data_IF_006273574185
#
_entry.id   IF_006273574185
#
_cell.length_a   1.000
_cell.length_b   1.000
_cell.length_c   1.000
_cell.angle_alpha   90.00
_cell.angle_beta   90.00
_cell.angle_gamma   90.00
#
_symmetry.space_group_name_H-M   'P 1'
#
loop_
_entity.id
_entity.type
_entity.pdbx_description
1 polymer ?
#
# COMPACT_ATOMS: atom_id res chain seq x y z
N UNK A 1 5.08 30.46 -12.11
CA UNK A 1 4.92 29.76 -13.90
C UNK A 1 4.25 28.41 -13.84
N UNK A 2 3.67 28.10 -14.51
CA UNK A 2 3.02 26.87 -14.68
C UNK A 2 4.91 26.17 -15.23
N UNK A 3 5.56 25.05 -14.34
CA UNK A 3 6.72 24.30 -15.00
C UNK A 3 6.12 23.99 -16.12
N UNK A 4 7.20 23.28 -17.40
CA UNK A 4 7.03 22.92 -18.49
C UNK A 4 7.40 21.23 -18.11
N UNK A 5 6.22 20.73 -18.77
CA UNK A 5 6.37 18.90 -18.34
C UNK A 5 7.79 18.18 -18.92
N UNK A 6 8.31 17.46 -18.03
CA UNK A 6 9.99 17.19 -18.28
C UNK A 6 9.59 16.63 -19.53
N UNK A 7 10.59 15.09 -20.16
CA UNK A 7 10.94 15.21 -21.34
C UNK A 7 11.46 13.68 -20.89
N UNK A 8 11.28 12.90 -21.23
CA UNK A 8 11.48 11.12 -21.24
C UNK A 8 11.99 10.81 -22.40
N UNK A 9 11.85 11.67 -23.33
CA UNK A 9 12.98 11.35 -24.69
C UNK A 9 12.78 10.62 -25.80
N UNK A 10 11.22 10.00 -25.62
CA UNK A 10 10.75 9.44 -26.84
C UNK A 10 9.38 9.91 -27.02
N UNK A 11 9.24 11.29 -27.66
CA UNK A 11 7.75 11.95 -27.35
C UNK A 11 7.80 11.64 -28.94
N UNK A 12 8.75 11.52 -30.01
CA UNK A 12 8.51 11.71 -31.21
C UNK A 12 8.28 10.17 -31.69
N UNK A 13 8.27 9.31 -30.86
CA UNK A 13 7.35 7.74 -31.08
C UNK A 13 6.09 7.73 -30.39
N UNK A 14 5.74 8.50 -30.12
CA UNK A 14 4.10 8.21 -29.04
C UNK A 14 3.10 9.16 -30.60
N UNK A 15 3.69 9.39 -31.96
CA UNK A 15 2.59 10.59 -32.79
C UNK A 15 1.96 8.80 -33.30
N UNK A 16 0.73 9.41 -33.33
CA UNK A 16 -1.12 8.46 -33.86
C UNK A 16 -0.82 8.24 -35.40
N UNK A 17 0.44 8.83 -35.96
CA UNK A 17 0.21 9.17 -37.25
C UNK A 17 0.51 7.55 -37.45
N UNK A 18 1.14 6.84 -36.76
CA UNK A 18 1.97 5.66 -37.23
C UNK A 18 0.93 4.15 -37.06
N UNK A 19 -0.53 5.09 -37.12
CA UNK A 19 -1.59 3.79 -36.90
C UNK A 19 -2.17 3.23 -37.99
N UNK A 20 -2.18 1.73 -37.85
CA UNK A 20 -3.20 1.51 -38.83
C UNK A 20 -4.56 1.83 -38.99
N UNK A 21 -5.59 2.02 -39.65
CA UNK A 21 -6.96 2.24 -39.20
C UNK A 21 -7.52 0.82 -38.19
N UNK A 22 -8.32 1.50 -37.71
CA UNK A 22 -9.26 -0.03 -36.99
C UNK A 22 -8.49 -0.51 -35.85
N UNK A 23 -7.17 -0.60 -35.88
CA UNK A 23 -6.11 -1.12 -34.75
C UNK A 23 -6.83 -1.13 -33.44
N UNK A 24 -6.99 0.36 -32.91
CA UNK A 24 -7.73 0.44 -31.54
C UNK A 24 -9.16 -0.37 -31.67
N UNK A 25 -9.53 -0.58 -32.14
CA UNK A 25 -11.18 -1.73 -32.12
C UNK A 25 -10.44 -3.06 -31.82
N UNK A 26 -9.40 -3.63 -32.50
CA UNK A 26 -9.08 -4.82 -32.32
C UNK A 26 -8.81 -4.49 -30.36
N UNK A 27 -7.59 -4.04 -30.03
CA UNK A 27 -7.41 -3.86 -28.59
C UNK A 27 -8.71 -3.41 -27.44
N UNK A 28 -9.72 -2.90 -27.81
CA UNK A 28 -10.87 -2.62 -27.11
C UNK A 28 -11.95 -4.04 -27.18
N UNK A 29 -11.69 -4.54 -28.25
CA UNK A 29 -12.48 -5.99 -28.02
C UNK A 29 -11.11 -7.16 -27.23
N UNK A 30 -10.22 -7.08 -27.63
CA UNK A 30 -9.33 -8.19 -26.54
C UNK A 30 -9.91 -7.79 -24.94
N UNK A 31 -9.33 -6.73 -24.38
CA UNK A 31 -9.75 -6.13 -23.18
C UNK A 31 -10.74 -6.66 -22.58
N UNK A 32 -12.16 -6.67 -23.30
CA UNK A 32 -13.21 -6.76 -22.93
C UNK A 32 -13.79 -8.31 -22.58
N UNK A 33 -12.95 -9.14 -23.24
CA UNK A 33 -13.15 -10.80 -23.26
C UNK A 33 -11.89 -11.38 -23.03
N UNK A 34 -10.57 -10.72 -22.07
CA UNK A 34 -9.24 -11.00 -21.51
C UNK A 34 -9.52 -11.20 -20.21
N UNK A 35 -10.25 -12.08 -19.83
CA UNK A 35 -10.03 -12.26 -18.32
C UNK A 35 -9.32 -14.22 -17.91
N UNK A 36 -8.49 -14.27 -17.23
CA UNK A 36 -8.78 -15.82 -17.14
C UNK A 36 -9.22 -16.35 -16.06
N UNK A 37 -10.30 -17.35 -16.42
CA UNK A 37 -10.90 -17.82 -15.08
C UNK A 37 -9.96 -18.43 -14.20
N UNK A 38 -10.06 -18.71 -13.00
CA UNK A 38 -8.78 -19.30 -11.78
C UNK A 38 -9.95 -19.74 -11.07
N UNK A 39 -9.86 -21.28 -10.89
CA UNK A 39 -10.80 -21.59 -9.80
C UNK A 39 -9.52 -22.79 -9.25
N UNK A 40 -10.17 -23.65 -8.06
CA UNK A 40 -9.86 -24.43 -7.22
C UNK A 40 -10.19 -25.72 -7.75
N UNK A 41 -8.82 -26.65 -8.16
CA UNK A 41 -9.18 -27.88 -8.27
C UNK A 41 -8.50 -28.60 -7.09
N UNK A 42 -9.29 -29.57 -6.42
CA UNK A 42 -8.39 -29.73 -4.76
C UNK A 42 -7.50 -28.45 -4.09
N UNK A 43 -6.15 -29.22 -4.68
CA UNK A 43 -5.11 -27.96 -3.77
C UNK A 43 -4.04 -27.25 -5.44
N UNK A 44 -4.54 -27.27 -6.41
CA UNK A 44 -4.23 -26.64 -7.39
C UNK A 44 -5.67 -25.79 -7.58
N UNK A 45 -4.46 -24.85 -8.67
CA UNK A 45 -5.08 -23.66 -9.36
C UNK A 45 -5.42 -23.74 -10.67
N UNK A 46 -6.69 -24.32 -11.02
CA UNK A 46 -7.20 -24.26 -12.54
C UNK A 46 -7.74 -23.15 -12.83
N UNK A 47 -6.66 -22.48 -14.50
CA UNK A 47 -6.76 -21.97 -14.89
C UNK A 47 -7.41 -22.07 -16.13
N UNK A 48 -8.61 -21.47 -16.73
CA UNK A 48 -9.22 -21.30 -17.47
C UNK A 48 -9.07 -20.55 -19.01
N UNK A 49 -9.95 -20.57 -20.08
CA UNK A 49 -9.86 -18.86 -20.75
C UNK A 49 -8.62 -18.75 -20.69
N UNK A 50 -7.55 -18.88 -20.55
CA UNK A 50 -6.05 -18.36 -20.21
C UNK A 50 -5.64 -17.49 -21.64
N UNK A 51 -5.10 -16.06 -21.65
CA UNK A 51 -5.13 -15.44 -22.78
C UNK A 51 -4.29 -15.55 -23.54
N UNK A 52 -2.50 -16.03 -23.14
CA UNK A 52 -1.91 -15.99 -23.50
C UNK A 52 -0.78 -16.85 -24.28
N UNK A 53 -0.87 -17.35 -25.29
CA UNK A 53 -0.14 -18.70 -25.72
C UNK A 53 1.11 -19.37 -25.68
N UNK A 54 1.77 -18.08 -25.28
CA UNK A 54 3.28 -18.69 -24.65
C UNK A 54 3.88 -19.15 -23.24
N UNK A 55 2.22 -18.75 -22.88
CA UNK A 55 2.26 -19.37 -20.72
C UNK A 55 2.07 -20.94 -20.72
N UNK A 56 2.73 -21.02 -19.79
CA UNK A 56 2.61 -22.39 -19.00
C UNK A 56 1.33 -23.02 -19.01
N UNK A 57 0.24 -22.07 -18.67
CA UNK A 57 -1.12 -22.91 -18.54
C UNK A 57 -2.39 -22.12 -20.04
N UNK A 58 -1.78 -22.16 -21.18
CA UNK A 58 -2.82 -21.94 -21.96
C UNK A 58 -3.06 -23.02 -23.25
N UNK A 59 -4.45 -22.89 -23.40
CA UNK A 59 -5.81 -22.09 -22.83
C UNK A 59 -5.99 -21.98 -21.47
N UNK A 60 -5.80 -23.49 -21.16
CA UNK A 60 -6.08 -24.38 -19.99
C UNK A 60 -4.85 -25.17 -19.24
N UNK A 61 -5.08 -24.60 -17.93
CA UNK A 61 -3.63 -25.45 -16.96
C UNK A 61 -3.90 -25.50 -15.52
N UNK A 62 -3.33 -26.39 -15.22
CA UNK A 62 -3.38 -26.19 -13.39
C UNK A 62 -2.20 -25.73 -12.99
N UNK A 63 -2.06 -25.13 -11.67
CA UNK A 63 -0.91 -24.83 -11.56
C UNK A 63 -0.75 -25.38 -9.85
N UNK A 64 0.56 -26.24 -9.40
CA UNK A 64 0.12 -27.18 -8.31
C UNK A 64 1.57 -26.18 -7.41
N UNK A 65 0.91 -25.90 -6.00
CA UNK A 65 1.99 -25.32 -4.92
C UNK A 65 3.51 -25.40 -5.21
N UNK A 66 4.16 -26.53 -5.63
CA UNK A 66 5.77 -27.06 -5.82
C UNK A 66 6.14 -26.34 -6.96
N UNK A 67 5.30 -25.60 -8.33
CA UNK A 67 5.70 -24.97 -9.35
C UNK A 67 5.94 -23.47 -8.54
N UNK A 68 5.50 -22.55 -7.70
CA UNK A 68 5.56 -21.29 -7.56
C UNK A 68 6.35 -21.05 -7.10
N UNK A 69 6.79 -19.94 -7.11
CA UNK A 69 8.07 -19.13 -6.19
C UNK A 69 7.58 -18.57 -5.36
N UNK A 70 6.31 -17.80 -5.81
CA UNK A 70 5.49 -16.61 -4.81
C UNK A 70 4.58 -16.16 -5.57
N UNK A 71 3.19 -15.52 -4.61
CA UNK A 71 2.49 -14.51 -5.28
C UNK A 71 2.23 -12.87 -5.00
N UNK A 72 2.17 -11.76 -6.13
CA UNK A 72 2.11 -10.86 -5.56
C UNK A 72 0.72 -10.28 -6.01
N UNK A 73 -0.05 -9.90 -4.42
CA UNK A 73 -1.23 -9.55 -4.40
C UNK A 73 -1.41 -8.00 -5.08
N UNK A 74 -1.65 -7.50 -6.53
CA UNK A 74 -1.46 -6.73 -7.08
C UNK A 74 -2.86 -6.37 -8.14
N UNK A 75 -2.99 -5.70 -8.76
CA UNK A 75 -4.08 -5.37 -10.15
C UNK A 75 -3.49 -6.11 -12.10
N UNK A 76 -3.62 -6.70 -12.49
CA UNK A 76 -3.80 -7.78 -11.79
C UNK A 76 -2.92 -8.74 -10.76
N UNK A 77 -2.99 -9.47 -9.84
CA UNK A 77 -2.72 -10.58 -9.24
C UNK A 77 -1.73 -11.36 -9.74
N UNK A 78 -0.11 -11.36 -9.55
CA UNK A 78 0.64 -12.51 -10.20
C UNK A 78 1.57 -13.60 -9.61
N UNK A 79 0.90 -14.59 -10.04
CA UNK A 79 1.70 -16.11 -9.61
C UNK A 79 2.85 -16.27 -10.32
N UNK A 80 4.05 -16.10 -9.71
CA UNK A 80 5.07 -16.17 -10.36
C UNK A 80 5.61 -17.84 -10.26
N UNK A 81 6.10 -18.55 -11.35
CA UNK A 81 6.77 -19.82 -11.46
C UNK A 81 8.06 -20.24 -10.95
N UNK A 82 8.59 -21.12 -11.02
CA UNK A 82 9.65 -21.79 -10.63
C UNK A 82 10.61 -21.97 -12.14
N UNK A 83 9.69 -21.83 -13.20
CA UNK A 83 9.70 -22.33 -14.43
C UNK A 83 9.69 -20.72 -15.22
N UNK A 84 9.49 -19.32 -14.32
CA UNK A 84 10.49 -18.72 -15.08
C UNK A 84 8.82 -17.54 -15.33
N UNK A 85 7.58 -18.38 -15.98
CA UNK A 85 6.75 -17.90 -16.41
C UNK A 85 6.02 -16.99 -15.10
N UNK A 86 5.09 -15.38 -15.58
CA UNK A 86 3.87 -15.11 -14.44
C UNK A 86 2.74 -14.88 -14.59
N UNK A 87 2.28 -16.31 -14.26
CA UNK A 87 0.44 -15.67 -14.43
C UNK A 87 -0.41 -14.62 -14.04
N UNK A 88 -1.34 -14.39 -14.69
CA UNK A 88 -2.27 -13.60 -14.26
C UNK A 88 -3.37 -13.74 -13.39
N UNK A 89 -3.91 -13.09 -12.26
CA UNK A 89 -5.11 -13.60 -11.69
C UNK A 89 -6.07 -12.69 -11.59
N UNK A 90 -7.13 -12.49 -12.50
CA UNK A 90 -7.98 -11.50 -12.78
C UNK A 90 -9.25 -11.57 -10.97
N UNK A 91 -9.50 -10.51 -10.72
CA UNK A 91 -10.10 -9.97 -9.85
C UNK A 91 -11.48 -10.96 -9.82
N UNK A 92 -11.89 -11.90 -10.51
CA UNK A 92 -12.65 -13.15 -10.47
C UNK A 92 -12.17 -14.30 -10.09
N UNK A 93 -10.80 -14.68 -10.15
CA UNK A 93 -9.75 -15.74 -9.92
C UNK A 93 -9.65 -15.31 -8.48
N UNK A 94 -9.54 -14.17 -7.46
CA UNK A 94 -9.11 -13.81 -6.76
C UNK A 94 -9.56 -14.53 -5.14
N UNK A 95 -10.51 -14.79 -4.79
CA UNK A 95 -10.71 -15.75 -4.21
C UNK A 95 -10.63 -17.30 -4.25
N UNK A 96 -10.71 -17.61 -5.66
CA UNK A 96 -9.53 -19.09 -5.62
C UNK A 96 -8.09 -19.25 -5.38
N UNK A 97 -7.53 -18.11 -5.84
CA UNK A 97 -5.96 -17.60 -4.91
C UNK A 97 -5.87 -17.56 -3.50
N UNK A 98 -6.87 -16.59 -3.24
CA UNK A 98 -6.75 -16.62 -1.44
C UNK A 98 -7.21 -17.72 -0.95
N UNK A 99 -7.78 -18.73 -1.03
CA UNK A 99 -8.51 -19.90 -0.77
C UNK A 99 -6.57 -20.78 -0.77
N UNK A 100 -6.46 -20.71 -2.11
CA UNK A 100 -5.35 -21.75 -2.62
C UNK A 100 -3.85 -21.27 -1.63
N UNK A 101 -3.46 -19.96 -1.60
CA UNK A 101 -2.19 -19.24 -0.43
C UNK A 101 -2.76 -20.03 0.82
N UNK A 102 -4.00 -19.76 1.32
CA UNK A 102 -4.63 -20.41 2.64
C UNK A 102 -3.96 -21.61 2.66
N UNK A 103 -4.41 -22.39 1.77
CA UNK A 103 -4.55 -24.13 1.77
C UNK A 103 -2.93 -24.36 1.49
N UNK A 104 -1.80 -23.35 0.95
CA UNK A 104 -0.71 -23.95 0.34
C UNK A 104 0.29 -23.29 0.79
N UNK A 105 -0.03 -22.61 1.92
CA UNK A 105 1.18 -21.09 2.33
C UNK A 105 2.10 -20.90 1.46
N UNK A 106 1.62 -20.49 0.45
CA UNK A 106 2.60 -19.91 -0.73
C UNK A 106 3.03 -18.56 -0.24
N UNK A 107 4.26 -18.39 -0.23
CA UNK A 107 4.85 -16.50 0.24
C UNK A 107 4.13 -15.71 -0.98
N UNK A 108 3.97 -14.54 0.23
CA UNK A 108 3.54 -13.37 -0.82
C UNK A 108 4.27 -12.04 -0.31
N UNK A 109 4.80 -12.15 -2.01
CA UNK A 109 4.94 -10.64 -1.86
C UNK A 109 4.75 -9.49 -2.49
N UNK A 110 5.09 -8.20 -2.53
CA UNK A 110 4.42 -6.95 -2.86
C UNK A 110 5.89 -6.55 -3.56
N UNK A 111 5.80 -6.16 -5.33
CA UNK A 111 6.96 -6.31 -5.99
C UNK A 111 6.48 -4.24 -6.90
N UNK A 112 7.24 -3.58 -6.91
CA UNK A 112 7.11 -2.10 -7.53
C UNK A 112 7.40 -2.93 -9.08
N UNK A 113 7.04 -2.61 -9.86
CA UNK A 113 6.45 -2.60 -11.62
C UNK A 113 7.44 -2.19 -12.43
N UNK A 114 8.40 -2.76 -12.53
CA UNK A 114 9.54 -2.02 -14.12
C UNK A 114 8.45 -1.88 -14.98
N UNK A 115 7.41 -2.82 -15.49
CA UNK A 115 6.71 -2.55 -16.42
C UNK A 115 5.67 -1.17 -15.90
N UNK A 116 5.35 -0.87 -15.08
CA UNK A 116 4.75 0.20 -14.77
C UNK A 116 5.53 1.40 -15.02
N UNK A 117 6.53 1.42 -14.19
CA UNK A 117 7.64 2.84 -14.63
C UNK A 117 7.66 3.33 -16.34
N UNK A 118 8.22 1.89 -16.55
CA UNK A 118 8.54 1.99 -18.26
C UNK A 118 7.31 2.08 -18.81
N UNK A 119 5.96 2.17 -18.62
CA UNK A 119 4.94 2.46 -19.46
C UNK A 119 4.40 4.12 -19.01
N UNK A 120 4.63 4.92 -18.06
CA UNK A 120 4.65 6.17 -17.92
C UNK A 120 4.67 6.93 -18.55
N UNK A 121 5.57 7.29 -19.72
CA UNK A 121 4.79 7.69 -20.92
C UNK A 121 3.99 7.74 -22.04
N UNK A 122 3.56 6.58 -21.72
CA UNK A 122 2.12 6.48 -22.31
C UNK A 122 0.52 7.03 -21.83
N UNK A 123 0.85 6.73 -20.23
CA UNK A 123 -0.10 7.92 -19.25
C UNK A 123 -0.52 9.15 -19.82
N UNK A 124 -2.12 9.38 -19.64
CA UNK A 124 -2.19 11.52 -20.06
C UNK A 124 -1.67 11.66 -18.79
N UNK A 125 -0.36 11.57 -18.23
CA UNK A 125 -0.34 12.30 -17.25
C UNK A 125 0.95 13.52 -17.17
N UNK A 126 1.18 14.25 -16.70
CA UNK A 126 2.50 15.17 -16.70
C UNK A 126 3.39 14.46 -15.46
N UNK A 127 5.02 14.56 -16.04
CA UNK A 127 5.62 14.29 -14.88
C UNK A 127 6.84 15.62 -15.08
N UNK A 128 7.59 15.97 -13.37
CA UNK A 128 8.76 17.08 -13.64
C UNK A 128 9.96 16.73 -14.33
N UNK A 129 10.59 16.74 -14.55
CA UNK A 129 11.84 16.49 -15.08
C UNK A 129 12.63 15.53 -14.19
N UNK A 130 12.42 16.45 -12.58
CA UNK A 130 13.49 15.51 -11.69
C UNK A 130 12.73 14.44 -11.00
N UNK A 131 11.11 14.18 -11.50
CA UNK A 131 10.54 12.61 -11.42
C UNK A 131 11.33 11.54 -12.42
N UNK A 132 11.35 12.33 -13.33
CA UNK A 132 11.66 11.24 -14.80
C UNK A 132 12.87 10.89 -14.53
N UNK A 133 13.79 12.05 -14.06
CA UNK A 133 15.47 11.89 -13.90
C UNK A 133 15.89 10.85 -12.78
N UNK A 134 14.81 10.87 -11.68
CA UNK A 134 14.61 10.24 -10.28
C UNK A 134 14.46 8.88 -10.97
N UNK A 135 13.05 8.47 -12.12
CA UNK A 135 12.99 7.15 -12.54
C UNK A 135 14.07 6.67 -13.68
N UNK A 136 14.86 7.27 -14.30
CA UNK A 136 16.17 6.97 -14.74
C UNK A 136 17.63 6.37 -13.64
N UNK A 137 17.07 6.90 -12.35
CA UNK A 137 18.36 6.27 -11.73
C UNK A 137 17.58 5.00 -11.16
N UNK A 138 16.83 4.90 -10.67
CA UNK A 138 15.89 3.41 -10.62
C UNK A 138 15.69 2.57 -11.23
N UNK A 139 15.32 2.96 -12.62
CA UNK A 139 16.14 2.13 -13.75
C UNK A 139 17.65 1.54 -13.69
N UNK A 140 18.61 2.71 -13.34
CA UNK A 140 20.12 2.59 -13.90
C UNK A 140 20.36 0.98 -12.77
N UNK A 141 19.74 1.44 -11.28
CA UNK A 141 20.30 0.51 -10.21
C UNK A 141 19.68 -0.89 -10.31
N UNK A 142 18.85 -1.16 -10.95
CA UNK A 142 18.00 -2.03 -11.76
C UNK A 142 19.14 -3.11 -12.90
N UNK A 143 20.13 -2.41 -13.57
CA UNK A 143 20.63 -2.76 -14.40
C UNK A 143 20.26 -2.24 -15.89
N UNK A 144 19.08 -0.98 -16.02
CA UNK A 144 18.55 -0.88 -17.06
C UNK A 144 18.80 0.40 -17.51
N UNK A 145 20.06 0.65 -17.98
CA UNK A 145 20.76 2.03 -18.63
C UNK A 145 19.45 2.75 -19.18
N UNK A 146 19.50 4.20 -19.75
CA UNK A 146 18.83 4.88 -20.03
C UNK A 146 18.06 4.43 -21.93
N UNK A 147 19.75 3.87 -22.92
CA UNK A 147 19.44 3.09 -24.14
C UNK A 147 18.43 2.23 -23.72
N UNK A 148 18.57 0.81 -22.75
CA UNK A 148 17.79 -0.08 -22.72
C UNK A 148 16.23 0.09 -22.20
N UNK A 149 16.18 1.13 -21.58
CA UNK A 149 14.68 2.11 -21.25
C UNK A 149 14.12 2.36 -22.54
N UNK A 150 15.14 3.12 -23.23
CA UNK A 150 14.54 3.84 -24.36
C UNK A 150 14.17 2.98 -25.76
N UNK A 151 14.82 1.51 -25.40
CA UNK A 151 14.64 0.59 -26.41
C UNK A 151 13.66 0.07 -26.45
N UNK A 152 12.46 -0.37 -24.91
CA UNK A 152 11.65 -0.96 -24.35
C UNK A 152 10.88 0.04 -24.98
N UNK A 153 10.50 1.31 -24.36
CA UNK A 153 9.63 1.85 -24.78
C UNK A 153 9.18 2.01 -26.15
N UNK A 154 10.43 2.59 -26.96
CA UNK A 154 10.48 2.08 -28.32
C UNK A 154 9.46 0.88 -29.00
N UNK A 155 10.30 0.26 -28.66
CA UNK A 155 9.32 -1.25 -29.02
C UNK A 155 7.92 -1.34 -28.89
N UNK A 156 7.46 -0.77 -27.81
CA UNK A 156 5.88 -0.73 -27.33
C UNK A 156 5.28 0.24 -27.47
N UNK A 157 5.98 1.08 -27.62
CA UNK A 157 5.09 2.52 -28.30
C UNK A 157 3.88 2.70 -28.78
N UNK A 158 3.90 2.10 -30.11
CA UNK A 158 2.85 2.00 -30.78
C UNK A 158 1.80 0.75 -30.10
N UNK A 159 1.81 -0.37 -30.07
CA UNK A 159 0.58 -0.80 -29.25
C UNK A 159 0.49 -0.38 -27.90
N UNK A 160 1.19 0.22 -27.10
CA UNK A 160 0.64 1.50 -25.82
C UNK A 160 -0.07 2.26 -26.33
N UNK A 161 0.01 3.57 -26.99
CA UNK A 161 -0.87 4.84 -27.44
C UNK A 161 -1.89 4.27 -28.00
N UNK A 162 -1.96 2.90 -28.86
CA UNK A 162 -3.63 2.76 -29.91
C UNK A 162 -3.99 1.57 -28.31
N UNK A 163 -3.35 0.96 -27.22
CA UNK A 163 -4.24 0.74 -25.94
C UNK A 163 -4.74 1.71 -25.45
N UNK A 164 -4.24 2.85 -24.93
CA UNK A 164 -4.77 3.61 -24.10
C UNK A 164 -6.09 4.45 -24.99
N UNK A 165 -5.36 4.90 -25.71
CA UNK A 165 -6.87 5.35 -27.05
C UNK A 165 -7.62 4.50 -27.60
N UNK A 166 -7.34 3.40 -27.21
CA UNK A 166 -8.78 2.27 -27.81
C UNK A 166 -9.20 2.01 -26.88
N UNK A 167 -9.09 1.20 -26.00
CA UNK A 167 -9.68 1.16 -23.98
C UNK A 167 -10.68 2.38 -23.76
N UNK A 168 -9.68 3.44 -24.06
CA UNK A 168 -10.10 4.81 -22.90
C UNK A 168 -9.68 5.14 -21.79
N UNK A 169 -8.70 4.68 -21.41
CA UNK A 169 -7.87 5.09 -20.26
C UNK A 169 -7.52 6.22 -19.98
N UNK A 170 -8.10 7.35 -19.85
CA UNK A 170 -7.92 8.63 -19.78
C UNK A 170 -7.99 9.21 -18.79
N UNK A 171 -6.85 9.50 -17.99
CA UNK A 171 -6.70 9.80 -16.53
C UNK A 171 -6.87 8.85 -15.14
N UNK A 172 -5.93 8.83 -13.75
CA UNK A 172 -6.05 7.65 -12.74
C UNK A 172 -5.69 6.29 -13.58
N UNK A 173 -5.32 6.06 -13.93
CA UNK A 173 -4.79 4.31 -14.01
C UNK A 173 -3.42 3.41 -13.95
N UNK A 174 -3.12 3.07 -13.31
CA UNK A 174 -1.63 2.16 -13.84
C UNK A 174 -1.96 1.12 -14.89
N UNK A 175 -0.90 1.42 -16.22
CA UNK A 175 -0.77 0.60 -16.92
C UNK A 175 0.86 -0.27 -16.18
N UNK A 176 0.38 -1.88 -17.02
CA UNK A 176 1.53 -2.97 -15.96
C UNK A 176 1.65 -3.98 -17.27
N UNK A 177 2.68 -5.17 -16.82
CA UNK A 177 2.63 -6.17 -17.66
C UNK A 177 1.64 -6.79 -18.01
N UNK A 178 0.82 -6.65 -17.52
CA UNK A 178 -0.71 -7.28 -18.35
C UNK A 178 -1.27 -6.43 -19.42
N UNK A 179 -1.37 -5.13 -19.44
CA UNK A 179 -1.91 -4.30 -20.47
C UNK A 179 -0.65 -4.61 -21.50
N UNK A 180 0.44 -4.18 -21.30
CA UNK A 180 1.37 -4.50 -22.58
C UNK A 180 1.56 -5.79 -23.72
N UNK A 181 1.42 -6.99 -22.12
CA UNK A 181 1.14 -8.00 -22.98
C UNK A 181 -0.35 -8.05 -23.66
N UNK A 182 -1.48 -7.77 -23.66
CA UNK A 182 -2.31 -8.04 -24.44
C UNK A 182 -2.61 -6.93 -25.38
N UNK A 183 -1.74 -5.82 -25.44
CA UNK A 183 -1.79 -4.93 -26.42
C UNK A 183 -0.51 -5.23 -27.29
N UNK A 184 0.27 -5.65 -27.18
CA UNK A 184 1.74 -6.51 -28.07
C UNK A 184 1.13 -8.05 -28.77
N UNK A 185 0.35 -8.11 -28.13
CA UNK A 185 -0.70 -9.41 -28.87
C UNK A 185 -1.44 -8.80 -29.47
N UNK A 186 -2.23 -8.01 -29.24
CA UNK A 186 -3.28 -7.21 -30.62
C UNK A 186 -2.05 -6.90 -31.69
N UNK A 187 -1.21 -6.48 -31.70
CA UNK A 187 -0.03 -6.12 -33.01
C UNK A 187 0.69 -7.36 -33.84
N UNK A 188 1.40 -8.48 -32.70
CA UNK A 188 2.55 -9.53 -33.29
C UNK A 188 1.69 -10.40 -33.16
N UNK A 189 2.65 -10.77 -34.59
CA UNK A 189 1.82 -12.09 -35.09
C UNK A 189 2.43 -13.08 -34.39
N UNK A 190 2.21 -14.11 -34.53
CA UNK A 190 2.20 -15.71 -32.89
C UNK A 190 3.35 -15.94 -32.89
N UNK A 191 5.29 -15.90 -33.54
CA UNK A 191 5.97 -16.28 -33.36
C UNK A 191 6.80 -14.51 -32.31
N UNK A 192 6.43 -13.49 -33.07
CA UNK A 192 7.16 -12.38 -32.39
C UNK A 192 6.31 -12.13 -31.18
N UNK A 193 5.45 -12.33 -31.38
CA UNK A 193 4.66 -12.42 -29.22
C UNK A 193 4.65 -13.09 -28.53
N UNK A 194 5.32 -14.28 -28.93
CA UNK A 194 6.57 -15.82 -28.10
C UNK A 194 8.08 -14.67 -27.76
N UNK A 195 8.36 -14.57 -28.54
CA UNK A 195 9.84 -13.57 -28.05
C UNK A 195 9.01 -12.21 -27.33
N UNK A 196 7.74 -11.57 -27.54
CA UNK A 196 8.05 -10.57 -26.95
C UNK A 196 7.83 -10.96 -25.12
N UNK A 197 6.90 -12.00 -25.17
CA UNK A 197 6.35 -12.63 -24.04
C UNK A 197 7.58 -12.68 -22.97
N UNK A 198 8.45 -13.90 -23.79
CA UNK A 198 9.84 -14.54 -23.16
C UNK A 198 10.52 -13.03 -22.56
N UNK A 199 10.63 -12.12 -23.08
CA UNK A 199 11.25 -10.68 -22.69
C UNK A 199 10.86 -10.19 -21.75
N UNK A 200 9.67 -10.04 -21.72
CA UNK A 200 8.35 -9.01 -21.16
C UNK A 200 8.33 -9.29 -19.62
N UNK A 201 8.12 -11.38 -19.63
CA UNK A 201 8.14 -11.66 -18.28
C UNK A 201 9.34 -11.98 -17.78
N UNK A 202 10.92 -12.03 -18.48
CA UNK A 202 12.36 -12.08 -18.25
C UNK A 202 12.50 -10.59 -17.21
N UNK A 203 12.05 -9.12 -18.06
CA UNK A 203 12.22 -8.15 -17.39
C UNK A 203 11.25 -8.17 -15.99
N UNK A 204 9.88 -8.31 -15.84
CA UNK A 204 9.23 -8.22 -14.32
C UNK A 204 9.80 -9.51 -13.40
N UNK A 205 10.27 -10.51 -14.12
CA UNK A 205 11.33 -11.52 -13.62
C UNK A 205 11.96 -10.54 -12.16
N UNK A 206 12.66 -8.66 -12.52
CA UNK A 206 13.12 -8.09 -12.23
C UNK A 206 12.54 -7.17 -11.46
N UNK A 207 11.53 -7.26 -11.11
CA UNK A 207 10.89 -6.11 -10.28
C UNK A 207 11.08 -6.33 -9.06
N UNK A 208 11.71 -5.35 -8.22
CA UNK A 208 12.32 -4.97 -6.86
C UNK A 208 10.87 -5.34 -6.27
N UNK A 209 11.10 -5.77 -5.07
CA UNK A 209 10.48 -6.01 -3.53
C UNK A 209 9.77 -4.68 -3.72
N UNK A 210 8.74 -4.23 -2.82
CA UNK A 210 7.68 -2.81 -3.18
C UNK A 210 8.02 -2.66 -1.00
N UNK A 211 7.66 -1.47 -1.08
CA UNK A 211 8.15 -0.98 0.72
C UNK A 211 6.35 -0.64 0.95
N UNK A 212 5.61 -0.21 -0.46
CA UNK A 212 4.28 0.65 -0.08
C UNK A 212 2.83 -0.21 -0.23
N UNK A 213 2.08 0.62 0.49
CA UNK A 213 0.87 -0.01 0.72
C UNK A 213 -0.59 1.02 0.87
N UNK A 214 -1.75 0.60 1.00
CA UNK A 214 -3.25 1.36 0.83
C UNK A 214 -4.01 0.03 0.44
N UNK A 215 -5.30 0.45 0.70
CA UNK A 215 -6.42 0.14 1.90
C UNK A 215 -7.86 0.31 1.34
N UNK A 216 -9.10 -0.15 2.16
CA UNK A 216 -10.51 -0.23 1.43
C UNK A 216 -11.89 0.23 2.40
N UNK A 217 -12.47 1.03 1.79
CA UNK A 217 -13.97 1.59 2.23
C UNK A 217 -14.64 0.57 3.64
N UNK A 218 -14.23 -0.46 3.74
CA UNK A 218 -15.26 -1.28 4.79
C UNK A 218 -15.08 -1.39 6.31
N UNK A 219 -14.51 -0.15 6.31
CA UNK A 219 -14.32 -0.36 8.24
C UNK A 219 -13.45 -1.64 8.50
N UNK A 220 -12.39 -2.94 7.81
CA UNK A 220 -12.24 -3.54 8.02
C UNK A 220 -10.49 -3.54 7.99
N UNK A 221 -9.92 -3.47 9.23
CA UNK A 221 -8.64 -3.79 9.31
C UNK A 221 -7.77 -4.80 8.46
N UNK A 222 -9.02 -5.42 8.35
CA UNK A 222 -8.69 -7.01 7.59
C UNK A 222 -7.17 -7.15 6.54
N UNK A 223 -7.20 -5.86 5.67
CA UNK A 223 -6.05 -5.54 5.03
C UNK A 223 -5.09 -4.77 5.68
N UNK A 224 -5.48 -3.72 6.01
CA UNK A 224 -4.37 -3.04 6.70
C UNK A 224 -3.27 -3.78 7.79
N UNK A 225 -3.90 -4.55 8.77
CA UNK A 225 -2.87 -5.41 9.35
C UNK A 225 -2.36 -6.36 9.10
N UNK A 226 -3.80 -7.19 8.09
CA UNK A 226 -2.23 -8.42 7.32
C UNK A 226 -1.28 -8.31 6.64
N UNK A 227 -0.74 -7.40 5.80
CA UNK A 227 0.51 -7.03 5.36
C UNK A 227 1.21 -6.17 6.57
N UNK A 228 1.12 -5.91 7.65
CA UNK A 228 2.03 -5.46 8.82
C UNK A 228 2.10 -6.74 9.62
N UNK A 229 1.53 -7.96 10.18
CA UNK A 229 1.24 -9.03 10.85
C UNK A 229 2.35 -9.85 9.86
N UNK A 230 2.39 -10.52 8.37
CA UNK A 230 3.23 -11.42 7.52
C UNK A 230 4.62 -10.59 7.38
N UNK A 231 4.87 -9.48 8.02
CA UNK A 231 6.59 -8.87 7.38
C UNK A 231 6.50 -9.36 9.22
N UNK A 232 6.14 -8.94 10.45
CA UNK A 232 6.63 -8.73 11.42
C UNK A 232 6.84 -10.51 12.45
N UNK A 233 6.37 -11.58 11.38
CA UNK A 233 6.46 -13.15 12.28
C UNK A 233 7.98 -13.59 11.94
N UNK A 234 8.40 -13.97 13.39
CA UNK A 234 9.68 -14.06 13.37
C UNK A 234 10.29 -15.31 12.22
N UNK A 235 11.30 -15.51 11.63
CA UNK A 235 11.31 -16.88 10.98
C UNK A 235 12.55 -17.15 12.19
N UNK A 236 12.69 -18.25 12.42
CA UNK A 236 13.37 -19.46 13.27
C UNK A 236 15.12 -18.98 12.47
N UNK A 237 15.72 -18.69 13.38
CA UNK A 237 16.83 -18.09 13.18
C UNK A 237 17.70 -18.26 11.62
N UNK A 238 18.43 -17.52 11.20
CA UNK A 238 19.92 -17.19 10.27
C UNK A 238 20.62 -18.88 10.32
N UNK A 239 20.33 -19.50 9.09
CA UNK A 239 21.38 -20.56 8.87
C UNK A 239 20.87 -22.06 9.13
N UNK A 240 20.10 -22.23 10.37
CA UNK A 240 19.90 -23.72 10.75
C UNK A 240 19.47 -24.51 9.86
N UNK A 241 19.67 -24.83 8.95
CA UNK A 241 18.81 -25.91 8.02
C UNK A 241 19.18 -27.05 8.67
N UNK A 242 17.91 -27.63 9.36
CA UNK A 242 17.15 -28.75 9.49
C UNK A 242 15.80 -28.69 10.04
N UNK A 243 14.84 -27.63 9.52
CA UNK A 243 13.71 -27.55 10.33
C UNK A 243 13.13 -28.46 9.11
N UNK A 244 12.31 -29.62 9.59
CA UNK A 244 11.14 -30.23 9.47
C UNK A 244 10.16 -29.82 8.45
N UNK A 245 9.17 -30.56 7.73
CA UNK A 245 8.10 -30.13 7.10
C UNK A 245 6.81 -29.82 8.47
N UNK A 246 7.05 -30.26 9.43
CA UNK A 246 6.17 -29.91 10.69
C UNK A 246 6.21 -28.64 11.13
N UNK A 247 7.79 -28.61 11.61
CA UNK A 247 7.78 -27.36 12.60
C UNK A 247 7.47 -26.31 11.52
N UNK A 248 8.05 -26.39 10.16
CA UNK A 248 7.51 -25.04 9.42
C UNK A 248 5.53 -25.23 9.22
N UNK A 249 4.78 -26.09 9.29
CA UNK A 249 3.41 -25.62 9.14
C UNK A 249 3.06 -25.71 10.79
N UNK A 250 3.79 -25.87 11.75
CA UNK A 250 3.26 -25.67 13.34
C UNK A 250 3.39 -23.97 13.14
N UNK A 251 4.38 -23.21 12.30
CA UNK A 251 5.27 -21.74 12.75
C UNK A 251 3.78 -21.61 11.77
N UNK A 252 3.70 -21.83 10.78
CA UNK A 252 2.45 -20.97 9.74
C UNK A 252 0.76 -21.15 10.73
N UNK A 253 0.69 -22.22 10.84
CA UNK A 253 -0.70 -22.16 12.31
C UNK A 253 -0.65 -21.29 13.11
N UNK A 254 0.65 -21.36 13.61
CA UNK A 254 0.99 -20.10 14.67
C UNK A 254 0.47 -18.65 14.37
N UNK A 255 1.32 -18.38 13.19
CA UNK A 255 0.90 -17.10 12.16
C UNK A 255 -0.42 -16.55 12.16
N UNK A 256 -1.05 -17.82 11.57
CA UNK A 256 -2.63 -17.46 11.15
C UNK A 256 -3.56 -17.24 12.53
N UNK A 257 -3.51 -17.79 13.17
CA UNK A 257 -3.52 -18.10 14.37
C UNK A 257 -3.46 -16.69 15.11
N UNK A 258 -2.10 -16.38 15.29
CA UNK A 258 -2.18 -15.01 15.97
C UNK A 258 -2.47 -13.87 15.03
N UNK A 259 -2.67 -13.82 13.85
CA UNK A 259 -3.25 -12.97 12.84
C UNK A 259 -4.70 -13.15 13.18
N UNK A 260 -5.58 -14.19 13.73
CA UNK A 260 -6.66 -14.36 13.32
C UNK A 260 -7.02 -13.96 15.00
N UNK A 261 -6.63 -13.97 15.37
CA UNK A 261 -6.84 -13.40 16.83
C UNK A 261 -6.90 -12.02 16.63
N UNK A 262 -5.54 -11.14 16.41
CA UNK A 262 -5.22 -9.80 16.56
C UNK A 262 -6.20 -9.43 15.46
N UNK A 263 -6.95 -9.83 14.48
CA UNK A 263 -7.58 -9.16 13.53
C UNK A 263 -9.01 -8.65 14.61
N UNK A 264 -9.52 -9.62 15.54
CA UNK A 264 -10.57 -10.04 16.23
C UNK A 264 -10.73 -9.11 17.28
N UNK A 265 -9.28 -8.92 18.07
CA UNK A 265 -8.96 -8.19 19.24
C UNK A 265 -8.75 -6.49 19.10
N UNK A 266 -8.20 -6.13 17.71
CA UNK A 266 -7.81 -4.79 17.05
C UNK A 266 -9.36 -4.30 17.02
N UNK A 267 -10.02 -5.38 15.91
CA UNK A 267 -11.23 -5.01 15.22
C UNK A 267 -12.38 -4.81 16.77
N UNK A 268 -12.59 -5.42 17.29
CA UNK A 268 -13.17 -5.12 18.53
C UNK A 268 -13.21 -4.38 19.56
N UNK A 269 -11.97 -3.89 19.71
CA UNK A 269 -11.33 -2.88 20.42
C UNK A 269 -11.69 -1.08 19.71
N UNK A 270 -11.21 -1.15 18.43
CA UNK A 270 -11.66 -0.03 17.75
C UNK A 270 -13.05 -0.08 17.25
N UNK A 271 -13.93 -0.55 17.38
CA UNK A 271 -15.04 -0.84 17.05
C UNK A 271 -16.27 -0.80 18.48
N UNK A 272 -15.52 -0.19 19.40
CA UNK A 272 -16.02 -0.36 20.82
C UNK A 272 -17.07 0.87 21.02
N UNK A 273 -18.36 0.94 21.40
CA UNK A 273 -19.52 1.90 21.14
C UNK A 273 -19.28 3.20 21.75
N UNK A 274 -18.55 3.53 22.34
CA UNK A 274 -18.29 4.74 22.73
C UNK A 274 -16.83 5.83 21.71
N UNK A 275 -16.38 4.64 21.42
CA UNK A 275 -15.32 5.67 20.01
C UNK A 275 -16.52 6.12 19.18
N UNK A 276 -15.67 7.32 18.83
CA UNK A 276 -16.51 8.00 17.66
C UNK A 276 -15.68 8.49 16.64
N UNK A 277 -14.26 9.55 17.44
CA UNK A 277 -13.15 9.27 16.12
C UNK A 277 -12.55 8.18 16.30
N UNK A 278 -12.03 7.77 17.03
CA UNK A 278 -10.68 6.53 17.49
C UNK A 278 -11.10 5.57 17.33
N UNK A 279 -11.19 4.77 15.93
CA UNK A 279 -11.93 3.60 15.13
C UNK A 279 -11.09 3.41 14.45
N UNK A 280 -11.82 2.79 13.72
CA UNK A 280 -10.83 1.77 12.37
C UNK A 280 -10.43 2.81 11.34
N UNK A 281 -11.39 3.73 10.82
CA UNK A 281 -11.19 4.74 10.25
C UNK A 281 -10.23 5.83 10.58
N UNK A 282 -9.94 6.05 11.47
CA UNK A 282 -8.49 6.64 12.31
C UNK A 282 -7.32 6.11 11.92
N UNK A 283 -7.30 4.69 11.95
CA UNK A 283 -6.28 4.01 11.84
C UNK A 283 -5.76 3.53 10.34
N UNK A 284 -7.15 3.58 9.53
CA UNK A 284 -6.89 3.58 8.24
C UNK A 284 -6.46 4.79 7.49
N UNK A 285 -6.95 5.84 8.37
CA UNK A 285 -6.16 7.31 7.66
C UNK A 285 -5.11 7.15 7.93
N UNK A 286 -4.58 7.09 9.17
CA UNK A 286 -3.12 7.11 9.66
C UNK A 286 -1.87 6.31 8.52
N UNK A 287 -2.88 5.00 8.17
CA UNK A 287 -1.69 4.21 7.48
C UNK A 287 -1.84 4.92 5.92
N UNK A 288 -3.00 5.32 5.32
CA UNK A 288 -2.90 6.11 4.18
C UNK A 288 -2.06 7.50 4.05
N UNK A 289 -2.19 8.01 5.40
CA UNK A 289 -1.05 9.27 5.27
C UNK A 289 0.45 8.69 5.31
N UNK A 290 0.67 7.59 6.34
CA UNK A 290 2.25 7.08 6.28
C UNK A 290 2.30 6.80 4.75
N UNK A 291 1.46 5.68 3.97
CA UNK A 291 1.94 5.51 2.53
C UNK A 291 2.44 6.88 1.66
N UNK A 292 1.72 8.29 1.76
CA UNK A 292 2.11 8.80 1.16
C UNK A 292 3.34 10.10 1.78
N UNK A 293 4.47 9.43 3.15
CA UNK A 293 5.30 9.36 3.36
C UNK A 293 6.37 8.77 3.69
N UNK A 294 6.32 7.14 3.15
CA UNK A 294 6.73 6.10 3.78
C UNK A 294 8.28 6.57 3.63
N UNK A 295 8.71 7.13 2.69
CA UNK A 295 10.22 7.62 2.62
C UNK A 295 11.18 8.65 3.79
N UNK A 296 10.17 9.14 4.55
CA UNK A 296 10.40 9.89 5.83
C UNK A 296 10.75 9.21 6.95
N UNK A 297 10.38 7.02 7.06
CA UNK A 297 10.27 6.74 8.32
C UNK A 297 11.54 6.12 8.40
N UNK A 298 12.60 5.95 9.03
CA UNK A 298 13.57 4.97 9.24
C UNK A 298 13.50 3.87 9.47
N UNK A 299 12.35 3.55 10.50
CA UNK A 299 11.54 2.07 10.60
C UNK A 299 10.32 2.00 10.33
N UNK A 300 10.43 2.31 9.07
CA UNK A 300 8.68 2.05 8.28
C UNK A 300 8.00 1.50 9.07
N UNK A 301 8.98 -0.06 8.98
CA UNK A 301 7.71 -1.46 9.41
C UNK A 301 7.83 -1.17 11.15
N UNK A 302 8.30 -0.21 12.22
CA UNK A 302 8.00 -0.22 13.47
C UNK A 302 6.65 0.81 13.79
N UNK A 303 6.78 1.70 12.77
CA UNK A 303 5.82 2.90 12.67
C UNK A 303 4.61 2.55 12.27
N UNK A 304 4.18 1.44 10.83
CA UNK A 304 3.22 1.15 10.59
C UNK A 304 2.72 0.29 12.16
N UNK A 305 3.61 -0.84 12.94
CA UNK A 305 3.47 -1.36 14.07
C UNK A 305 2.63 -0.50 15.15
N UNK A 306 3.23 0.62 15.44
CA UNK A 306 3.11 1.82 16.12
C UNK A 306 1.35 2.32 16.19
N UNK A 307 1.46 2.67 14.63
CA UNK A 307 0.35 3.31 14.01
C UNK A 307 -0.98 2.10 14.14
N UNK A 308 -0.93 1.12 14.42
CA UNK A 308 -1.77 0.17 14.74
C UNK A 308 -2.07 -0.08 15.88
N UNK A 309 -1.07 0.19 16.83
CA UNK A 309 -1.55 -0.36 18.21
C UNK A 309 -1.52 1.06 19.22
N UNK A 310 -1.55 2.78 18.59
CA UNK A 310 -1.24 3.98 19.43
C UNK A 310 -2.83 4.03 20.63
N UNK A 311 -3.68 3.75 19.18
CA UNK A 311 -5.32 4.32 20.22
C UNK A 311 -5.56 2.16 20.71
N UNK A 312 -4.98 0.99 20.66
CA UNK A 312 -5.82 0.24 20.05
C UNK A 312 -6.41 -0.18 21.70
N UNK A 313 -5.94 0.68 22.69
CA UNK A 313 -6.29 0.99 24.09
C UNK A 313 -7.55 2.27 24.22
N UNK A 314 -8.50 2.49 24.42
CA UNK A 314 -8.92 4.34 24.36
C UNK A 314 -10.00 4.06 25.62
N UNK A 315 -10.13 4.67 26.72
CA UNK A 315 -10.91 4.82 27.47
C UNK A 315 -10.87 6.49 28.16
N UNK A 316 -11.86 7.12 27.48
CA UNK A 316 -11.94 8.89 27.66
C UNK A 316 -11.30 8.84 29.09
N UNK A 317 -12.03 8.17 30.06
CA UNK A 317 -12.18 8.59 31.83
C UNK A 317 -10.35 7.82 31.99
N UNK A 318 -9.59 7.40 31.50
CA UNK A 318 -7.76 7.06 32.01
C UNK A 318 -7.14 8.02 31.06
N UNK A 319 -5.67 8.02 31.95
CA UNK A 319 -4.66 8.61 31.72
C UNK A 319 -3.22 7.74 31.37
N UNK A 320 -3.51 5.83 31.05
CA UNK A 320 -2.47 5.60 30.73
C UNK A 320 -3.07 4.16 29.45
N UNK A 321 -3.86 4.92 28.61
CA UNK A 321 -4.48 4.45 27.61
C UNK A 321 -2.93 4.28 26.37
N UNK A 322 -2.29 4.63 26.24
CA UNK A 322 -1.11 5.11 25.31
C UNK A 322 -0.08 4.22 25.63
N UNK A 323 -0.01 4.22 26.87
CA UNK A 323 1.01 3.18 27.90
C UNK A 323 0.64 1.87 27.92
N UNK A 324 -0.63 1.24 28.16
CA UNK A 324 -1.66 -0.22 27.92
C UNK A 324 -1.50 -0.43 26.81
N UNK A 325 -1.81 0.63 25.81
CA UNK A 325 -1.21 0.20 24.06
C UNK A 325 0.14 -0.16 23.77
N UNK A 326 1.02 0.57 24.33
CA UNK A 326 2.42 0.47 24.16
C UNK A 326 2.94 -1.07 24.83
N UNK A 327 2.44 -1.50 25.79
CA UNK A 327 2.79 -2.70 26.66
C UNK A 327 1.52 -3.77 25.72
N UNK A 328 0.69 -3.45 25.31
CA UNK A 328 -0.36 -4.85 24.24
C UNK A 328 0.96 -4.49 23.19
N UNK A 329 1.32 -3.92 22.49
CA UNK A 329 2.16 -3.94 21.73
C UNK A 329 3.18 -4.50 21.33
N UNK A 330 3.97 -4.28 23.11
CA UNK A 330 5.17 -4.91 23.33
C UNK A 330 4.63 -6.42 23.79
N UNK A 331 3.78 -6.63 24.50
CA UNK A 331 3.03 -8.39 24.64
C UNK A 331 2.82 -9.39 23.43
N UNK A 332 2.75 -8.65 22.46
CA UNK A 332 2.20 -9.63 20.82
C UNK A 332 3.44 -9.65 20.56
N UNK A 333 4.78 -8.32 20.19
CA UNK A 333 5.96 -8.16 19.89
C UNK A 333 6.87 -9.52 20.49
N UNK A 334 6.77 -9.89 21.81
CA UNK A 334 7.38 -10.77 22.15
C UNK A 334 6.76 -12.65 22.39
N UNK A 335 5.26 -12.28 22.01
CA UNK A 335 4.79 -13.54 20.85
C UNK A 335 5.25 -13.86 20.12
N UNK A 336 5.70 -12.78 19.35
CA UNK A 336 6.66 -12.49 18.11
C UNK A 336 8.09 -12.96 18.46
N UNK A 337 8.82 -13.02 19.55
CA UNK A 337 10.37 -12.96 19.76
C UNK A 337 10.84 -11.78 19.01
N UNK A 338 10.74 -10.56 18.82
CA UNK A 338 11.12 -9.62 18.49
C UNK A 338 12.30 -9.12 18.90
N UNK A 339 13.41 -8.46 18.59
CA UNK A 339 14.14 -8.01 19.44
C UNK A 339 13.70 -6.94 20.62
N UNK A 340 14.58 -6.69 21.66
CA UNK A 340 14.20 -5.32 23.04
C UNK A 340 14.11 -3.60 22.58
N UNK A 341 15.08 -3.69 21.13
CA UNK A 341 15.67 -3.05 20.54
C UNK A 341 14.06 -1.92 19.43
N UNK A 342 13.86 -2.95 19.24
CA UNK A 342 12.49 -2.88 18.34
C UNK A 342 11.09 -2.53 19.20
N UNK A 343 11.28 -3.43 20.44
CA UNK A 343 10.10 -3.15 21.34
C UNK A 343 10.18 -1.91 21.96
N UNK A 344 11.23 -1.47 21.65
CA UNK A 344 11.14 -0.25 22.51
C UNK A 344 11.10 0.74 22.10
N UNK A 345 11.42 0.74 20.33
CA UNK A 345 11.50 1.83 19.62
C UNK A 345 9.66 2.36 19.39
N UNK A 346 9.14 0.78 19.25
CA UNK A 346 7.46 0.96 19.50
C UNK A 346 7.26 1.59 20.41
N UNK A 347 7.45 1.53 21.22
CA UNK A 347 7.00 1.85 22.48
C UNK A 347 6.81 3.37 22.78
N UNK A 348 8.38 3.50 22.19
CA UNK A 348 8.84 5.39 22.39
C UNK A 348 7.89 6.02 21.48
N UNK A 349 7.67 5.34 20.20
CA UNK A 349 6.65 5.83 18.87
C UNK A 349 4.90 5.70 19.58
N UNK A 350 4.75 4.74 20.16
CA UNK A 350 3.11 4.90 20.84
C UNK A 350 3.09 6.08 21.87
N UNK A 351 4.30 6.26 23.28
CA UNK A 351 4.66 6.93 24.18
C UNK A 351 4.42 8.18 23.72
N UNK A 352 4.80 8.35 22.59
CA UNK A 352 5.16 9.83 21.86
C UNK A 352 3.29 10.67 21.70
N UNK A 353 2.47 9.66 21.02
CA UNK A 353 1.14 10.08 20.92
C UNK A 353 0.44 10.91 22.16
N UNK A 354 1.12 10.64 23.25
CA UNK A 354 -0.05 10.81 24.52
C UNK A 354 0.26 12.58 24.48
N UNK A 355 1.14 13.11 23.63
CA UNK A 355 1.40 14.06 23.38
C UNK A 355 2.11 15.35 24.50
N UNK A 356 2.35 14.60 24.97
CA UNK A 356 2.96 14.64 26.79
C UNK A 356 4.14 15.95 26.36
N UNK A 357 5.44 15.37 25.63
CA UNK A 357 6.28 15.92 25.23
C UNK A 357 6.64 15.93 24.03
N UNK A 358 7.85 17.13 23.27
CA UNK A 358 8.47 16.72 22.43
C UNK A 358 8.98 15.25 21.80
N UNK A 359 8.44 14.64 20.53
CA UNK A 359 9.41 13.80 20.01
C UNK A 359 10.83 13.27 19.69
N UNK A 360 11.54 12.73 20.26
CA UNK A 360 13.04 12.62 20.32
C UNK A 360 13.51 12.32 19.15
N UNK A 361 13.36 10.98 18.33
CA UNK A 361 13.47 10.57 17.52
C UNK A 361 12.47 10.63 16.19
N UNK A 362 13.02 11.22 14.77
CA UNK A 362 12.60 11.45 13.47
C UNK A 362 11.15 10.70 13.07
N UNK A 363 11.00 9.40 13.98
CA UNK A 363 10.18 8.00 13.52
C UNK A 363 8.67 8.78 14.49
N UNK A 364 9.41 9.05 15.82
CA UNK A 364 8.41 9.87 16.82
C UNK A 364 7.52 10.43 16.36
N UNK A 365 8.03 11.51 15.91
CA UNK A 365 8.17 12.95 14.80
C UNK A 365 6.96 12.58 13.71
N UNK A 366 7.39 11.63 12.84
CA UNK A 366 6.66 11.26 11.69
C UNK A 366 4.95 11.07 12.23
N UNK A 367 5.24 9.78 13.56
CA UNK A 367 3.89 9.69 13.64
C UNK A 367 3.16 10.35 14.47
N UNK A 368 4.00 11.29 15.25
CA UNK A 368 2.93 12.42 15.72
C UNK A 368 2.38 13.39 14.81
N UNK A 369 2.96 13.51 13.91
CA UNK A 369 2.82 14.03 12.29
C UNK A 369 1.41 13.56 11.61
N UNK A 370 1.78 12.29 11.51
CA UNK A 370 0.38 11.78 10.77
C UNK A 370 -0.73 11.49 12.04
N UNK A 371 -1.05 11.49 13.54
CA UNK A 371 -1.91 11.51 14.38
C UNK A 371 -2.50 12.71 14.22
N UNK A 372 -1.79 13.79 14.49
CA UNK A 372 -2.24 15.55 14.50
C UNK A 372 -2.55 15.50 12.95
N UNK A 373 -2.59 15.08 12.17
CA UNK A 373 -2.65 15.40 10.43
C UNK A 373 -4.24 15.99 10.31
N UNK A 374 -5.19 15.57 11.28
CA UNK A 374 -6.44 15.81 11.28
C UNK A 374 -6.85 17.20 11.93
N UNK A 375 -5.60 17.80 12.41
CA UNK A 375 -5.90 19.29 12.58
C UNK A 375 -5.82 20.60 11.65
N UNK A 376 -5.04 19.74 10.37
CA UNK A 376 -4.78 20.73 9.44
C UNK A 376 -5.68 20.18 8.36
N UNK A 377 -6.74 19.23 8.68
CA UNK A 377 -7.90 18.95 7.31
C UNK A 377 -8.23 20.08 6.77
N UNK A 378 -9.43 19.67 5.61
CA UNK A 378 -10.15 20.88 5.37
C UNK A 378 -11.49 20.98 7.12
N UNK A 379 -12.12 22.27 6.58
CA UNK A 379 -12.99 23.01 7.81
C UNK A 379 -14.41 22.00 8.18
N UNK A 380 -14.53 21.34 7.12
CA UNK A 380 -15.74 20.06 7.40
C UNK A 380 -15.01 19.08 7.81
N UNK A 381 -14.31 18.41 7.91
CA UNK A 381 -13.69 17.25 8.18
C UNK A 381 -12.86 17.60 9.74
N UNK A 382 -12.27 18.67 10.01
CA UNK A 382 -12.23 18.96 11.34
C UNK A 382 -13.19 19.05 12.20
N UNK A 383 -14.14 19.79 11.60
CA UNK A 383 -15.55 20.03 12.62
C UNK A 383 -16.35 18.80 13.08
N UNK A 384 -16.22 17.67 11.93
CA UNK A 384 -16.83 16.52 12.36
C UNK A 384 -15.80 15.57 13.26
N UNK A 385 -14.46 16.07 13.44
CA UNK A 385 -13.89 15.26 14.53
C UNK A 385 -13.89 15.93 15.66
N UNK A 386 -14.00 16.88 15.77
CA UNK A 386 -13.92 18.01 17.15
C UNK A 386 -15.48 17.59 17.63
N UNK A 387 -16.60 17.14 16.79
CA UNK A 387 -17.95 17.04 17.04
C UNK A 387 -17.65 15.38 17.19
N UNK A 388 -16.84 14.30 16.61
CA UNK A 388 -16.55 13.26 17.18
C UNK A 388 -16.01 13.01 18.35
N UNK A 389 -14.87 13.70 18.94
CA UNK A 389 -14.26 13.85 20.52
C UNK A 389 -15.06 14.47 21.48
N UNK A 390 -15.69 15.42 20.95
CA UNK A 390 -16.70 15.84 22.07
C UNK A 390 -17.96 15.31 22.12
N UNK A 391 -18.19 13.95 21.65
CA UNK A 391 -19.14 12.74 21.62
C UNK A 391 -18.84 11.88 22.13
N UNK A 392 -17.36 11.44 22.04
CA UNK A 392 -16.44 10.40 23.24
C UNK A 392 -16.53 10.54 24.61
N UNK A 393 -16.09 12.12 25.12
CA UNK A 393 -16.49 12.96 26.24
C UNK A 393 -17.46 13.30 26.64
N UNK A 394 -18.60 12.58 26.14
CA UNK A 394 -20.12 12.96 26.56
C UNK A 394 -20.72 13.28 28.01
N UNK A 395 -19.75 11.92 29.03
CA UNK A 395 -20.10 12.23 29.81
C UNK A 395 -18.74 13.04 30.85
N UNK A 396 -18.21 13.71 30.36
CA UNK A 396 -17.53 15.16 31.16
C UNK A 396 -18.94 16.35 31.11
N UNK A 397 -19.01 16.92 32.28
CA UNK A 397 -19.96 18.09 32.28
C UNK A 397 -19.17 18.84 31.09
N UNK A 398 -19.95 19.42 30.91
CA UNK A 398 -19.93 20.48 29.36
C UNK A 398 -19.08 21.89 29.97
N UNK A 399 -18.54 22.07 31.34
CA UNK A 399 -17.53 23.73 31.60
C UNK A 399 -16.36 22.94 31.81
N UNK A 400 -16.61 21.97 32.57
CA UNK A 400 -14.72 21.08 32.09
C UNK A 400 -14.15 20.66 31.46
N UNK A 401 -15.37 19.97 30.13
CA UNK A 401 -14.78 20.03 28.64
C UNK A 401 -14.21 20.84 27.96
N UNK A 402 -14.86 22.07 28.18
CA UNK A 402 -14.39 23.18 27.52
C UNK A 402 -13.29 23.75 28.34
N UNK A 403 -12.74 23.85 29.14
CA UNK A 403 -12.02 24.69 30.04
C UNK A 403 -10.54 23.72 29.36
N UNK A 404 -10.65 21.71 29.61
CA UNK A 404 -9.60 20.72 29.39
C UNK A 404 -9.44 20.98 28.00
N UNK A 405 -10.39 20.81 26.89
CA UNK A 405 -10.00 20.71 25.46
C UNK A 405 -9.85 22.35 25.36
N UNK A 406 -10.11 23.28 25.97
CA UNK A 406 -9.31 24.89 25.80
C UNK A 406 -7.71 24.43 25.84
N UNK A 407 -7.38 24.43 27.17
CA UNK A 407 -6.27 24.04 27.65
C UNK A 407 -4.88 23.06 26.64
N UNK A 408 -5.69 21.85 26.12
CA UNK A 408 -5.28 20.99 24.85
C UNK A 408 -5.18 22.03 23.83
N UNK A 409 -6.27 22.45 23.27
CA UNK A 409 -5.65 23.05 21.77
C UNK A 409 -4.78 24.34 22.13
N UNK A 410 -4.93 25.46 23.28
CA UNK A 410 -3.84 26.21 23.69
C UNK A 410 -2.51 25.94 23.61
N UNK A 411 -1.50 24.27 23.86
CA UNK A 411 -0.96 23.67 23.93
C UNK A 411 -0.25 23.66 22.53
N UNK A 412 -1.16 23.16 21.99
CA UNK A 412 -0.52 23.00 20.33
C UNK A 412 -0.69 24.58 19.72
N UNK A 413 -1.27 25.25 19.72
CA UNK A 413 -1.11 26.52 18.93
C UNK A 413 -0.20 27.24 19.47
N UNK A 414 0.57 26.99 21.08
CA UNK A 414 1.72 27.63 21.56
C UNK A 414 2.71 27.15 21.10
N UNK A 415 3.13 25.96 20.33
CA UNK A 415 4.24 25.30 19.70
C UNK A 415 4.74 26.48 18.76
N UNK A 416 6.65 26.77 18.50
CA UNK A 416 6.85 27.13 17.66
C UNK A 416 6.60 26.61 16.42
N UNK A 417 6.11 25.62 15.82
CA UNK A 417 5.42 25.02 14.95
C UNK A 417 4.76 23.15 15.57
N UNK A 418 3.76 23.26 14.71
CA UNK A 418 2.77 22.19 15.23
C UNK A 418 3.23 20.65 14.67
N UNK A 419 3.74 21.11 13.42
CA UNK A 419 4.38 19.54 12.26
C UNK A 419 5.82 19.59 12.70
N UNK A 420 6.35 18.54 12.84
CA UNK A 420 8.09 18.56 13.27
C UNK A 420 8.60 17.59 11.90
N UNK A 421 7.68 17.37 10.82
CA UNK A 421 8.54 17.01 9.11
C UNK A 421 7.85 18.60 8.70
N UNK A 422 9.00 18.61 7.22
CA UNK A 422 8.66 18.98 6.40
C UNK A 422 8.00 18.82 5.37
N UNK A 423 7.26 18.14 4.98
CA UNK A 423 5.92 17.60 4.44
C UNK A 423 4.77 17.94 5.21
N UNK A 424 4.67 17.67 5.99
CA UNK A 424 3.12 18.14 7.17
C UNK A 424 3.25 19.46 7.59
N UNK A 425 4.08 20.13 7.97
CA UNK A 425 4.73 21.70 7.94
C UNK A 425 4.08 22.48 6.61
N UNK A 426 4.28 21.82 5.43
CA UNK A 426 3.38 22.63 4.07
C UNK A 426 2.55 22.33 3.81
N UNK A 427 1.62 21.28 4.33
CA UNK A 427 0.42 20.83 4.22
C UNK A 427 -0.48 21.38 4.91
N UNK A 428 -0.23 21.46 6.29
CA UNK A 428 -1.09 21.27 6.93
C UNK A 428 -0.57 22.35 8.39
N UNK A 429 0.02 22.76 8.39
CA UNK A 429 0.46 23.56 9.84
C UNK A 429 -0.76 25.23 9.68
N UNK A 430 -0.44 25.94 8.63
CA UNK A 430 -1.69 27.12 8.44
C UNK A 430 -2.95 26.39 8.31
N UNK A 431 -3.67 25.51 7.79
CA UNK A 431 -4.95 24.77 8.10
C UNK A 431 -5.32 24.72 9.65
N UNK A 432 -4.11 23.98 9.85
CA UNK A 432 -4.73 23.57 11.60
C UNK A 432 -4.39 25.09 12.31
N UNK A 433 -3.81 25.94 12.27
CA UNK A 433 -3.38 27.12 13.03
C UNK A 433 -4.95 27.31 13.07
N UNK A 434 -5.65 28.07 11.76
CA UNK A 434 -6.88 28.40 11.95
C UNK A 434 -8.01 27.62 12.14
N UNK A 435 -8.11 26.12 12.45
CA UNK A 435 -9.00 25.18 12.38
C UNK A 435 -8.73 25.05 14.63
N UNK A 436 -7.91 25.34 14.99
CA UNK A 436 -7.23 25.26 16.30
C UNK A 436 -7.87 26.68 16.63
N UNK A 437 -8.18 28.15 16.28
CA UNK A 437 -8.05 29.14 16.48
C UNK A 437 -9.96 29.28 16.45
N UNK A 438 -10.60 28.93 15.40
CA UNK A 438 -11.85 28.39 15.56
C UNK A 438 -12.44 27.70 16.50
N UNK A 439 -11.86 26.37 16.71
CA UNK A 439 -12.33 25.60 17.57
C UNK A 439 -12.34 26.60 19.45
N UNK A 440 -10.99 27.21 19.69
CA UNK A 440 -10.85 28.28 20.69
C UNK A 440 -11.89 29.39 21.01
N UNK A 441 -12.55 30.09 19.48
CA UNK A 441 -13.61 30.96 19.84
C UNK A 441 -14.53 30.04 20.40
N UNK A 442 -15.10 28.67 19.08
CA UNK A 442 -16.24 28.35 20.02
C UNK A 442 -16.19 27.74 21.25
N UNK A 443 -15.27 27.62 22.13
CA UNK A 443 -15.20 26.67 23.05
C UNK A 443 -15.08 27.85 24.28
N UNK A 444 -14.73 29.13 23.85
CA UNK A 444 -14.65 30.36 24.83
C UNK A 444 -15.90 31.21 25.01
N UNK A 445 -17.15 31.20 23.70
CA UNK A 445 -18.20 31.87 23.72
C UNK A 445 -18.86 31.32 24.15
N UNK A 446 -19.54 30.04 24.33
CA UNK A 446 -20.53 29.00 24.96
C UNK A 446 -19.87 29.12 26.19
#
# INVERSE_FOLDING_TARGET
>A
MKSKPGKYGIESSLILSSFYPGYWKTVSNLRAVIHPEVNLEGSALCFTNYPFEPSTVFPSGTVKVDQIIEVNLGYPSQVRLKGGDILFVSELGKEALVTFINQNNVKIENRLSVWSSLLDPFLDTWEEQETIDRQFLWFASLGLNRDAVDKWRREVAVAMVAYNFGTRLWEWTILNLYDVLVAQRARLNRKAFADFYSRAISLAAMDPLSSDYSLSTDNKIDRALLSVLIDWYPRENDGAMNDSSEQLEMRNEQIEGLRQKLIVELTSSYSEPHRCYHTLAHIEKCLLELGEVSEYAIHLNEVRWALLFHDAIYDPRRQDNEARSAEWACRVMEELQRPEDEKARVRGMILATAHSSEPRTPDEALLVDIDLSILGADEATFDEYDHSVRTEYRWVPEHSYRQVRTEMLESFVNRDCLYHTAPYRRRFEESAQMNIERALLRLRVG
#
